data_IF_583678056983
#
_entry.id   IF_583678056983
#
_cell.length_a   1.000
_cell.length_b   1.000
_cell.length_c   1.000
_cell.angle_alpha   90.00
_cell.angle_beta   90.00
_cell.angle_gamma   90.00
#
_symmetry.space_group_name_H-M   'P 1'
#
loop_
_entity.id
_entity.type
_entity.pdbx_description
1 polymer ?
#
# COMPACT_ATOMS: atom_id res chain seq x y z
N UNK A 1 19.39 3.12 0.52
CA UNK A 1 18.85 2.60 -0.09
C UNK A 1 18.36 0.74 0.27
N UNK A 2 16.64 0.26 0.97
CA UNK A 2 16.45 -1.11 0.96
C UNK A 2 15.95 -1.55 -0.19
N UNK A 3 16.44 -3.04 0.00
CA UNK A 3 15.76 -3.39 -1.70
C UNK A 3 15.03 -4.57 -0.82
N UNK A 4 14.75 -4.80 0.27
CA UNK A 4 13.90 -5.83 0.69
C UNK A 4 12.43 -5.15 0.60
N UNK A 5 12.06 -3.99 0.89
CA UNK A 5 10.78 -3.75 0.39
C UNK A 5 10.34 -3.35 -0.97
N UNK A 6 11.32 -3.59 -1.81
CA UNK A 6 10.98 -3.56 -3.68
C UNK A 6 10.83 -5.77 -3.54
N UNK A 7 11.41 -6.42 -2.70
CA UNK A 7 11.39 -7.66 -3.69
C UNK A 7 9.78 -8.25 -2.54
N UNK A 8 9.24 -7.53 -1.31
CA UNK A 8 8.75 -8.08 -1.23
C UNK A 8 7.21 -7.07 -1.77
N UNK A 9 7.03 -5.75 -2.62
CA UNK A 9 6.25 -5.10 -3.22
C UNK A 9 6.53 -6.41 -4.90
N UNK A 10 7.05 -7.08 -5.11
CA UNK A 10 7.00 -8.13 -6.11
C UNK A 10 6.20 -9.32 -6.04
N UNK A 11 5.64 -8.97 -4.92
CA UNK A 11 4.91 -10.56 -4.31
C UNK A 11 3.47 -10.13 -3.99
N UNK A 12 3.62 -8.56 -2.86
CA UNK A 12 2.62 -8.23 -2.26
C UNK A 12 1.77 -7.57 -3.33
N UNK A 13 2.50 -6.87 -4.57
CA UNK A 13 1.11 -5.99 -5.37
C UNK A 13 0.29 -6.82 -6.55
N UNK A 14 1.19 -8.25 -7.01
CA UNK A 14 0.40 -8.56 -7.75
C UNK A 14 -0.43 -9.77 -6.87
N UNK A 15 -0.38 -10.21 -6.01
CA UNK A 15 -1.13 -11.22 -4.93
C UNK A 15 -2.02 -9.79 -4.55
N UNK A 16 -2.06 -8.83 -4.27
CA UNK A 16 -3.50 -7.70 -4.11
C UNK A 16 -4.15 -7.82 -5.34
N UNK A 17 -3.22 -7.24 -6.33
CA UNK A 17 -4.05 -7.21 -7.95
C UNK A 17 -4.98 -8.58 -7.45
N UNK A 18 -4.37 -9.52 -7.84
CA UNK A 18 -5.39 -10.85 -8.08
C UNK A 18 -6.38 -10.87 -7.03
N UNK A 19 -6.36 -10.27 -5.71
CA UNK A 19 -7.61 -11.09 -4.91
C UNK A 19 -8.55 -9.98 -5.26
N UNK A 20 -8.11 -8.29 -5.22
CA UNK A 20 -9.02 -7.40 -6.20
C UNK A 20 -9.89 -7.28 -7.09
N UNK A 21 -9.12 -8.26 -7.98
CA UNK A 21 -9.73 -8.37 -9.50
C UNK A 21 -10.70 -9.58 -9.74
N UNK A 22 -10.33 -10.65 -8.44
CA UNK A 22 -11.28 -11.27 -8.33
C UNK A 22 -12.40 -11.53 -7.26
N UNK A 23 -12.30 -10.50 -6.33
CA UNK A 23 -13.59 -10.29 -5.69
C UNK A 23 -14.40 -9.25 -6.39
N UNK A 24 -13.76 -8.09 -7.16
CA UNK A 24 -14.32 -7.79 -7.71
C UNK A 24 -15.21 -8.30 -8.90
N UNK A 25 -14.48 -9.05 -9.48
CA UNK A 25 -15.66 -10.71 -10.56
C UNK A 25 -16.60 -11.30 -9.64
N UNK A 26 -16.29 -11.74 -8.54
CA UNK A 26 -17.43 -12.81 -7.38
C UNK A 26 -18.66 -11.69 -7.13
N UNK A 27 -18.14 -10.18 -6.92
CA UNK A 27 -19.08 -9.07 -6.87
C UNK A 27 -20.13 -8.58 -8.32
N UNK A 28 -19.94 -9.37 -9.42
CA UNK A 28 -20.53 -8.93 -10.86
C UNK A 28 -20.27 -7.50 -11.35
N UNK A 29 -19.41 -7.08 -11.07
CA UNK A 29 -18.53 -6.20 -10.98
C UNK A 29 -18.51 -5.57 -12.72
N UNK A 30 -18.74 -4.78 -13.65
CA UNK A 30 -18.08 -4.77 -15.01
C UNK A 30 -16.45 -5.01 -15.40
N UNK A 31 -16.26 -5.18 -16.37
CA UNK A 31 -15.12 -5.68 -16.62
C UNK A 31 -13.93 -5.15 -16.50
N UNK A 32 -14.73 -3.86 -16.85
CA UNK A 32 -13.64 -2.15 -16.95
C UNK A 32 -13.31 -2.42 -15.83
N UNK A 33 -14.60 -2.20 -14.60
CA UNK A 33 -14.28 -1.26 -12.97
C UNK A 33 -13.11 -2.71 -12.43
N UNK A 34 -13.75 -4.06 -12.94
CA UNK A 34 -12.62 -5.14 -12.35
C UNK A 34 -11.08 -4.99 -12.43
N UNK A 35 -10.94 -4.44 -13.49
CA UNK A 35 -9.45 -4.13 -13.86
C UNK A 35 -8.78 -2.79 -13.91
N UNK A 36 -9.63 -2.08 -13.35
CA UNK A 36 -9.17 -0.75 -13.25
C UNK A 36 -8.98 -0.72 -11.47
N UNK A 37 -10.20 -0.85 -10.74
CA UNK A 37 -9.90 -1.42 -9.18
C UNK A 37 -8.58 -1.99 -9.39
N UNK A 38 -8.21 -3.42 -10.10
CA UNK A 38 -7.24 -4.18 -9.40
C UNK A 38 -5.88 -3.33 -9.89
N UNK A 39 -5.86 -2.43 -11.10
CA UNK A 39 -4.52 -2.11 -11.06
C UNK A 39 -4.33 -0.85 -10.47
N UNK A 40 -5.40 -0.03 -10.39
CA UNK A 40 -5.09 0.92 -9.16
C UNK A 40 -4.89 0.38 -7.93
N UNK A 41 -5.32 -0.45 -7.63
CA UNK A 41 -4.86 -1.21 -6.16
C UNK A 41 -3.55 -1.61 -5.79
N UNK A 42 -2.99 -2.28 -7.36
CA UNK A 42 -1.84 -2.59 -7.78
C UNK A 42 -0.69 -1.97 -7.54
N UNK A 43 -0.30 -0.92 -8.20
CA UNK A 43 -0.14 0.05 -8.22
C UNK A 43 0.43 1.24 -7.36
N UNK A 44 -0.73 1.69 -6.62
CA UNK A 44 -0.80 2.13 -5.01
C UNK A 44 -0.04 0.92 -4.06
N UNK A 45 -0.38 -0.16 -3.91
CA UNK A 45 0.38 -1.31 -3.40
C UNK A 45 2.45 -0.95 -3.48
N UNK A 46 2.27 -1.13 -4.87
CA UNK A 46 3.86 -1.01 -5.28
C UNK A 46 4.75 0.26 -5.53
N UNK A 47 3.78 1.29 -5.55
CA UNK A 47 4.23 2.91 -5.08
C UNK A 47 4.29 2.86 -4.18
N UNK A 48 3.45 3.01 -2.98
CA UNK A 48 3.66 2.40 -1.52
C UNK A 48 5.33 2.13 -1.16
N UNK A 49 6.05 0.98 -1.35
CA UNK A 49 6.93 0.12 -0.83
C UNK A 49 8.01 0.68 -2.00
N UNK A 50 8.04 1.15 -3.22
CA UNK A 50 8.59 1.89 -3.86
C UNK A 50 9.09 3.32 -3.35
N UNK A 51 8.10 3.83 -2.74
CA UNK A 51 8.78 5.42 -1.95
C UNK A 51 9.12 5.19 -0.78
N UNK A 52 8.83 4.09 0.37
CA UNK A 52 9.49 3.37 1.49
C UNK A 52 11.05 3.17 0.64
N UNK A 53 11.14 2.46 0.25
CA UNK A 53 13.02 2.32 -0.65
C UNK A 53 13.44 3.63 -0.91
N UNK A 54 12.99 4.57 -1.32
CA UNK A 54 13.60 5.56 -2.08
C UNK A 54 13.85 6.52 -0.96
N UNK A 55 12.44 6.69 -0.64
CA UNK A 55 12.75 7.75 0.75
C UNK A 55 12.43 7.72 2.11
N UNK A 56 12.78 6.39 2.41
CA UNK A 56 12.96 5.81 3.98
C UNK A 56 13.45 6.90 5.06
N UNK A 57 14.58 6.92 4.62
CA UNK A 57 14.97 7.83 5.68
C UNK A 57 15.09 9.65 5.70
N UNK A 58 14.14 10.03 4.85
CA UNK A 58 13.65 11.00 4.39
C UNK A 58 12.90 11.40 4.94
N UNK A 59 11.48 10.00 5.02
CA UNK A 59 10.21 10.13 5.31
C UNK A 59 10.31 9.96 7.09
N UNK A 60 11.39 9.02 7.31
CA UNK A 60 11.63 8.83 9.06
C UNK A 60 11.73 9.84 9.23
N UNK A 61 12.95 10.23 9.34
CA UNK A 61 13.73 11.56 9.86
C UNK A 61 12.71 13.03 9.61
N UNK A 62 11.91 13.24 9.12
CA UNK A 62 10.76 14.19 8.91
C UNK A 62 9.85 14.04 9.85
N UNK A 63 9.02 12.94 9.82
CA UNK A 63 8.26 11.97 10.86
C UNK A 63 8.73 12.40 11.83
N UNK A 64 9.86 11.73 12.43
CA UNK A 64 10.24 11.71 13.68
C UNK A 64 10.63 13.41 13.92
N UNK A 65 10.97 14.10 13.69
CA UNK A 65 10.75 15.75 13.88
C UNK A 65 9.87 16.22 14.36
N UNK A 66 8.27 16.35 13.38
CA UNK A 66 7.19 16.61 13.42
C UNK A 66 6.40 15.62 14.86
N UNK A 67 6.84 14.41 15.50
CA UNK A 67 6.74 14.03 16.42
C UNK A 67 7.42 14.54 17.80
N UNK A 68 8.80 15.37 17.86
CA UNK A 68 9.40 16.13 18.85
C UNK A 68 10.00 14.62 19.81
N UNK A 69 10.02 13.71 18.86
CA UNK A 69 11.23 12.59 19.25
C UNK A 69 12.35 12.83 18.95
N UNK A 70 13.31 12.90 20.33
CA UNK A 70 15.29 12.90 20.02
C UNK A 70 15.15 11.33 19.17
N UNK A 71 16.16 11.62 17.89
CA UNK A 71 16.08 10.63 16.77
C UNK A 71 17.33 9.30 18.19
N UNK A 72 16.42 8.79 18.32
CA UNK A 72 16.81 7.21 18.72
C UNK A 72 17.37 6.69 17.77
N UNK A 73 18.57 6.03 17.69
CA UNK A 73 19.60 4.90 17.26
C UNK A 73 18.56 4.13 16.03
N UNK A 74 17.68 4.27 15.37
CA UNK A 74 17.30 3.19 14.63
C UNK A 74 18.01 2.28 14.55
N UNK A 75 17.43 0.87 14.76
CA UNK A 75 18.39 -0.54 14.79
C UNK A 75 18.26 -0.46 12.94
N UNK A 76 19.12 -0.95 12.22
CA UNK A 76 18.99 -1.57 10.67
C UNK A 76 17.18 -2.19 10.51
N UNK A 77 17.27 -3.10 11.42
CA UNK A 77 16.22 -4.00 11.29
C UNK A 77 14.62 -3.18 11.58
N UNK A 78 14.66 -2.27 13.07
CA UNK A 78 13.65 -1.05 12.72
C UNK A 78 13.01 -0.61 11.80
N UNK A 79 14.29 -0.25 11.02
CA UNK A 79 14.58 0.76 9.93
C UNK A 79 13.70 -0.30 8.22
N UNK A 80 13.75 -1.00 8.41
CA UNK A 80 13.17 -2.34 7.76
C UNK A 80 11.63 -2.79 7.56
N UNK A 81 11.25 -2.45 9.18
CA UNK A 81 10.15 -3.36 9.67
C UNK A 81 9.49 -1.89 9.63
N UNK A 82 9.66 -0.58 9.73
CA UNK A 82 8.99 0.45 9.16
C UNK A 82 8.79 0.69 7.97
N UNK A 83 9.65 0.37 7.13
CA UNK A 83 9.45 0.52 5.69
C UNK A 83 8.18 -0.24 5.11
N UNK A 84 8.47 -1.47 5.73
CA UNK A 84 7.68 -2.30 5.18
C UNK A 84 6.35 -2.64 5.94
N UNK A 85 6.23 -1.90 6.95
CA UNK A 85 5.01 -1.14 7.19
C UNK A 85 4.09 -0.03 6.98
N UNK A 86 5.10 1.18 6.01
CA UNK A 86 4.76 1.80 5.61
C UNK A 86 4.27 1.14 4.39
N UNK A 87 4.60 0.33 3.89
CA UNK A 87 4.20 0.07 2.53
C UNK A 87 2.74 -0.64 2.26
N UNK A 88 2.97 -1.82 3.48
CA UNK A 88 1.52 -2.96 3.56
C UNK A 88 0.14 -1.28 4.06
N UNK A 89 0.55 -0.57 4.53
CA UNK A 89 -0.33 0.10 5.29
C UNK A 89 -0.59 1.30 4.16
N UNK A 90 -0.28 1.98 3.48
CA UNK A 90 -0.62 2.31 1.85
C UNK A 90 -1.62 1.01 0.73
N UNK A 91 -0.43 -0.49 1.09
CA UNK A 91 -1.93 -1.38 0.26
C UNK A 91 -3.14 -1.50 1.35
N UNK A 92 -2.95 -1.54 2.48
CA UNK A 92 -4.32 -1.55 3.67
C UNK A 92 -5.23 -0.77 3.07
N UNK A 93 -4.91 0.98 2.65
CA UNK A 93 -5.72 1.87 2.53
C UNK A 93 -6.31 2.02 1.22
N UNK A 94 -5.17 1.64 0.09
CA UNK A 94 -5.81 1.04 -1.02
C UNK A 94 -6.81 0.35 -1.07
N UNK A 95 -7.17 -1.07 -1.12
CA UNK A 95 -7.93 -2.03 -0.46
C UNK A 95 -9.05 -1.35 0.07
N UNK A 96 -8.80 -0.79 1.03
CA UNK A 96 -10.02 -0.12 1.76
C UNK A 96 -10.89 0.96 1.00
N UNK A 97 -9.92 1.65 -0.01
CA UNK A 97 -10.31 2.58 -0.79
C UNK A 97 -11.39 2.01 -1.67
N UNK A 98 -10.88 0.80 -1.99
CA UNK A 98 -11.55 -0.17 -3.12
C UNK A 98 -12.89 -0.19 -2.47
N UNK A 99 -13.06 -1.05 -1.52
CA UNK A 99 -13.68 -1.58 -0.59
C UNK A 99 -15.48 -0.72 -0.44
N UNK A 100 -14.56 1.05 0.12
CA UNK A 100 -15.66 1.84 0.37
C UNK A 100 -16.38 2.49 -1.44
N UNK A 101 -15.66 2.69 -2.10
CA UNK A 101 -15.92 3.14 -3.50
C UNK A 101 -16.52 2.09 -4.24
N UNK A 102 -16.40 1.00 -3.86
CA UNK A 102 -17.50 0.12 -4.62
C UNK A 102 -18.72 0.27 -4.52
N UNK A 103 -19.49 -0.62 -5.36
CA UNK A 103 -21.06 -0.04 -5.42
C UNK A 103 -21.96 -0.81 -4.22
N UNK A 104 -20.98 -2.34 -3.43
CA UNK A 104 -21.93 -2.21 -2.20
C UNK A 104 -20.62 -1.63 -0.78
N UNK A 105 -19.79 -0.60 -1.36
CA UNK A 105 -19.68 0.38 -0.04
C UNK A 105 -20.35 1.29 0.51
N UNK A 106 -20.19 1.11 1.93
CA UNK A 106 -21.17 2.26 2.55
C UNK A 106 -21.18 3.80 1.82
N UNK A 107 -20.24 4.01 0.80
CA UNK A 107 -20.05 5.16 0.32
C UNK A 107 -20.30 5.58 -1.45
N UNK A 108 -20.92 4.01 -1.53
CA UNK A 108 -21.89 4.38 -3.11
C UNK A 108 -23.13 5.02 -2.99
N UNK A 109 -22.95 5.79 -4.40
CA UNK A 109 -23.80 6.66 -4.42
C UNK A 109 -25.52 5.39 -4.83
N UNK A 110 -26.73 5.61 -3.70
CA UNK A 110 -28.22 4.88 -3.75
C UNK A 110 -28.18 5.63 -5.22
#
# INVERSE_FOLDING_TARGET
MALLPIVVALFVSPAVTALVYVDARRRDLSRRYCTAAASAVGLASFGGFLVASVLGSGIFSTYYRLVSQPAVAVTPLDLILSLLLFGFAITALAVLGYGLTSRYGPLASS
#
